data_IF_053661136903
#
_entry.id   IF_053661136903
#
_cell.length_a   1.000
_cell.length_b   1.000
_cell.length_c   1.000
_cell.angle_alpha   90.00
_cell.angle_beta   90.00
_cell.angle_gamma   90.00
#
_symmetry.space_group_name_H-M   'P 1'
#
loop_
_entity.id
_entity.type
_entity.pdbx_description
1 polymer ?
#
# COMPACT_ATOMS: atom_id res chain seq x y z
N UNK A 1 -11.66 -9.31 -7.14
CA UNK A 1 -10.51 -9.50 -7.14
C UNK A 1 -9.77 -8.53 -8.09
N UNK A 2 -9.01 -7.91 -7.52
CA UNK A 2 -8.24 -6.75 -8.58
C UNK A 2 -6.53 -6.85 -8.50
N UNK A 3 -5.74 -7.61 -9.29
CA UNK A 3 -4.79 -7.97 -9.31
C UNK A 3 -3.41 -6.43 -9.43
N UNK A 4 -4.39 -5.56 -9.67
CA UNK A 4 -3.65 -4.48 -9.51
C UNK A 4 -3.95 -3.07 -8.28
N UNK A 5 -4.85 -3.56 -7.65
CA UNK A 5 -5.71 -2.54 -6.74
C UNK A 5 -4.38 -2.24 -5.48
N UNK A 6 -4.41 -1.29 -5.48
CA UNK A 6 -3.32 -0.71 -4.53
C UNK A 6 -4.43 -0.28 -3.29
N UNK A 7 -4.40 -0.21 -2.13
CA UNK A 7 -5.22 0.12 -1.01
C UNK A 7 -4.39 0.69 -0.22
N UNK A 8 -4.54 1.94 -0.03
CA UNK A 8 -4.19 3.17 0.62
C UNK A 8 -4.69 3.66 1.66
N UNK A 9 -3.73 3.47 2.99
CA UNK A 9 -4.57 3.88 4.23
C UNK A 9 -3.38 5.04 5.04
N UNK A 10 -3.97 6.20 4.79
CA UNK A 10 -3.28 7.66 5.72
C UNK A 10 -4.44 8.12 6.30
N UNK A 11 -4.20 8.87 7.45
CA UNK A 11 -5.41 10.06 7.94
C UNK A 11 -4.93 11.35 7.07
N UNK A 12 -4.28 11.86 6.32
CA UNK A 12 -3.91 13.14 5.92
C UNK A 12 -4.51 12.38 4.34
N UNK A 13 -5.42 13.83 4.24
CA UNK A 13 -6.24 13.84 2.90
C UNK A 13 -5.12 13.96 1.65
N UNK A 14 -4.43 14.98 2.09
CA UNK A 14 -3.59 15.22 0.63
C UNK A 14 -2.51 14.15 0.55
N UNK A 15 -2.25 13.41 1.36
CA UNK A 15 -1.27 11.98 1.16
C UNK A 15 -2.03 11.18 -0.19
N UNK A 16 -2.83 11.08 0.57
CA UNK A 16 -4.19 10.02 -0.09
C UNK A 16 -4.34 10.55 -1.61
N UNK A 17 -4.66 11.70 -1.43
CA UNK A 17 -5.13 12.35 -3.27
C UNK A 17 -3.81 12.28 -3.97
N UNK A 18 -2.94 12.65 -3.60
CA UNK A 18 -1.26 12.65 -4.13
C UNK A 18 -1.21 11.25 -4.52
N UNK A 19 -1.23 10.06 -3.91
CA UNK A 19 -0.89 8.72 -4.25
C UNK A 19 -1.83 8.37 -5.14
N UNK A 20 -3.21 8.61 -4.77
CA UNK A 20 -4.15 7.94 -5.68
C UNK A 20 -4.09 8.53 -7.43
N UNK A 21 -3.45 10.00 -7.38
CA UNK A 21 -3.30 10.28 -8.65
C UNK A 21 -2.15 9.62 -9.75
N UNK A 22 -0.94 9.58 -8.54
CA UNK A 22 -0.12 9.41 -8.95
C UNK A 22 -0.03 7.87 -9.24
N UNK A 23 -0.45 6.81 -8.59
CA UNK A 23 -0.58 5.68 -8.49
C UNK A 23 -1.58 5.30 -9.95
N UNK A 24 -2.51 5.84 -9.87
CA UNK A 24 -4.18 6.12 -11.30
C UNK A 24 -3.04 6.25 -12.18
N UNK A 25 -2.49 7.21 -12.65
CA UNK A 25 -1.71 7.67 -13.83
C UNK A 25 -0.82 6.74 -14.53
N UNK A 26 -0.59 5.21 -13.49
CA UNK A 26 0.23 4.84 -13.74
C UNK A 26 -0.09 3.40 -14.10
N UNK A 27 -1.61 3.39 -14.21
CA UNK A 27 -2.22 2.46 -14.33
C UNK A 27 -2.80 1.33 -13.02
N UNK A 28 -2.81 1.89 -12.25
CA UNK A 28 -2.86 0.93 -11.02
C UNK A 28 -4.58 1.45 -10.62
N UNK A 29 -5.14 0.49 -10.00
CA UNK A 29 -6.41 0.87 -9.69
C UNK A 29 -6.26 1.47 -8.21
N UNK A 30 -6.37 2.46 -7.83
CA UNK A 30 -6.26 2.55 -5.57
C UNK A 30 -7.54 2.92 -5.31
N UNK A 31 -7.62 2.61 -4.19
CA UNK A 31 -8.97 2.22 -3.27
C UNK A 31 -8.13 2.96 -2.08
N UNK A 32 -8.64 4.32 -1.37
CA UNK A 32 -8.06 5.39 -0.27
C UNK A 32 -9.12 5.29 0.74
N UNK A 33 -8.59 4.86 2.28
CA UNK A 33 -9.20 5.44 3.24
C UNK A 33 -8.31 5.61 4.65
N UNK A 34 -9.24 7.12 5.11
CA UNK A 34 -7.68 7.72 6.43
C UNK A 34 -8.75 6.86 7.58
N UNK A 35 -9.17 5.57 7.63
CA UNK A 35 -9.89 4.71 8.75
C UNK A 35 -9.11 3.02 9.08
N UNK A 36 -8.36 2.89 9.58
CA UNK A 36 -7.86 1.41 9.81
C UNK A 36 -9.04 0.45 9.66
N UNK A 37 -9.94 0.49 10.31
CA UNK A 37 -11.48 -0.36 10.19
C UNK A 37 -11.88 -0.51 8.95
N UNK A 38 -12.13 0.55 8.36
CA UNK A 38 -12.50 0.45 7.27
C UNK A 38 -11.51 -0.34 5.95
N UNK A 39 -10.15 0.02 6.45
CA UNK A 39 -8.95 -0.57 5.50
C UNK A 39 -9.20 -2.16 5.59
N UNK A 40 -9.32 -2.65 6.82
CA UNK A 40 -9.53 -4.34 7.43
C UNK A 40 -10.75 -5.20 6.81
N UNK A 41 -11.95 -3.94 6.51
CA UNK A 41 -13.09 -4.24 5.68
C UNK A 41 -12.46 -4.34 3.87
N UNK A 42 -12.39 -3.66 4.06
CA UNK A 42 -11.63 -3.78 2.14
C UNK A 42 -10.86 -4.29 1.99
N UNK A 43 -9.95 -4.42 2.75
CA UNK A 43 -8.69 -6.22 2.23
C UNK A 43 -9.50 -7.30 2.54
N UNK A 44 -10.40 -7.89 3.36
CA UNK A 44 -11.05 -8.76 3.20
C UNK A 44 -12.02 -8.92 1.98
N UNK A 45 -12.29 -8.20 2.02
CA UNK A 45 -13.74 -8.11 0.88
C UNK A 45 -13.05 -8.32 -0.38
N UNK A 46 -12.18 -7.88 -0.71
CA UNK A 46 -11.44 -7.22 -1.99
C UNK A 46 -10.11 -7.25 -1.91
N UNK A 47 -9.70 -8.35 -1.96
CA UNK A 47 -8.22 -8.54 -1.59
C UNK A 47 -6.99 -6.92 -2.45
N UNK A 48 -6.18 -6.11 -2.04
CA UNK A 48 -5.22 -5.51 -3.15
C UNK A 48 -4.27 -6.60 -2.79
N UNK A 49 -3.44 -6.14 -3.77
CA UNK A 49 -2.39 -6.83 -4.73
C UNK A 49 -0.94 -6.11 -3.18
N UNK A 50 -1.73 -4.71 -2.97
CA UNK A 50 -0.39 -4.06 -2.03
C UNK A 50 -1.01 -3.31 -0.95
N UNK A 51 -0.29 -3.00 -0.16
CA UNK A 51 -1.43 -1.98 0.93
C UNK A 51 0.05 -0.76 1.27
N UNK A 52 -0.53 0.06 1.05
CA UNK A 52 0.42 1.00 1.57
C UNK A 52 -0.29 1.59 3.13
N UNK A 53 0.14 1.71 3.61
CA UNK A 53 -0.35 2.03 5.54
C UNK A 53 0.33 2.91 6.21
N UNK A 54 -0.16 4.12 6.70
CA UNK A 54 0.66 4.54 7.50
C UNK A 54 0.28 4.44 9.05
N UNK A 55 1.71 4.17 9.68
CA UNK A 55 1.54 3.72 11.65
C UNK A 55 0.84 4.70 12.35
N UNK A 56 0.99 6.00 11.99
CA UNK A 56 0.37 7.28 12.76
C UNK A 56 -0.90 7.83 12.46
N UNK A 57 -1.91 6.38 12.94
CA UNK A 57 -3.28 7.65 12.92
C UNK A 57 -3.98 7.50 14.09
N UNK A 58 -4.80 8.29 14.12
CA UNK A 58 -5.96 8.35 15.10
C UNK A 58 -7.12 7.38 15.32
N UNK A 59 -7.54 6.63 16.52
CA UNK A 59 -8.52 6.00 16.47
C UNK A 59 -7.37 4.52 16.34
N UNK A 60 -7.69 3.68 15.48
CA UNK A 60 -7.08 2.48 15.14
C UNK A 60 -5.33 2.58 14.50
N UNK A 61 -4.54 2.29 15.25
CA UNK A 61 -3.45 3.12 14.50
C UNK A 61 -3.16 1.98 13.44
N UNK A 62 -1.81 2.04 12.77
CA UNK A 62 -1.24 1.14 11.58
C UNK A 62 -0.58 -0.10 12.49
N UNK A 63 -0.06 -0.43 13.46
CA UNK A 63 -0.25 -1.01 14.28
C UNK A 63 -0.86 -2.57 14.48
N UNK A 64 -1.77 -1.72 14.77
CA UNK A 64 -3.13 -2.91 14.86
C UNK A 64 -3.82 -3.45 13.48
N UNK A 65 -4.06 -2.12 12.59
CA UNK A 65 -4.29 -2.91 11.12
C UNK A 65 -2.96 -3.75 10.98
N UNK A 66 -1.89 -3.67 10.96
CA UNK A 66 -0.75 -4.49 10.55
C UNK A 66 -1.29 -6.41 11.02
N UNK A 67 -1.54 -6.08 12.71
CA UNK A 67 -1.65 -6.94 13.30
C UNK A 67 -2.91 -8.12 13.17
N UNK A 68 -4.16 -7.17 12.76
CA UNK A 68 -4.95 -7.94 12.51
C UNK A 68 -5.08 -8.41 10.75
N UNK A 69 -4.48 -7.59 9.97
CA UNK A 69 -4.61 -8.34 8.64
C UNK A 69 -3.04 -9.68 8.31
N UNK A 70 -2.46 -9.98 9.54
CA UNK A 70 -1.34 -10.70 9.40
C UNK A 70 -1.95 -11.77 10.26
N UNK A 71 -3.44 -12.01 11.23
CA UNK A 71 -3.63 -12.58 12.07
C UNK A 71 -5.06 -13.55 10.91
N UNK A 72 -5.37 -13.15 9.93
CA UNK A 72 -6.59 -13.52 9.10
C UNK A 72 -6.11 -14.26 7.90
N UNK A 73 -6.21 -15.59 7.65
CA UNK A 73 -5.72 -15.61 6.26
C UNK A 73 -6.09 -15.59 5.11
N UNK A 74 -6.71 -14.74 4.76
CA UNK A 74 -7.32 -14.36 3.80
C UNK A 74 -6.34 -13.03 3.25
N UNK A 75 -5.62 -11.81 4.18
CA UNK A 75 -5.07 -10.88 4.04
C UNK A 75 -3.87 -10.82 4.19
N UNK A 76 -3.65 -12.18 5.65
CA UNK A 76 -1.90 -12.16 5.60
C UNK A 76 -0.57 -12.44 4.56
N UNK A 77 -0.88 -12.67 3.11
CA UNK A 77 -0.17 -12.96 2.25
C UNK A 77 -0.55 -11.58 1.75
N UNK A 78 -1.10 -10.69 1.71
CA UNK A 78 -0.82 -9.17 0.88
C UNK A 78 0.11 -8.55 1.43
N UNK A 79 1.17 -8.07 0.19
CA UNK A 79 2.31 -7.41 1.12
C UNK A 79 1.73 -5.87 1.53
N UNK A 80 2.59 -5.19 2.76
CA UNK A 80 2.28 -4.50 3.41
C UNK A 80 3.30 -3.30 3.57
N UNK A 81 3.07 -2.19 2.74
CA UNK A 81 4.54 -1.62 2.86
C UNK A 81 4.11 -0.06 3.72
N UNK A 82 4.72 0.52 4.51
CA UNK A 82 4.67 1.15 5.81
C UNK A 82 5.13 2.79 5.57
N UNK A 83 4.19 3.71 5.49
CA UNK A 83 4.61 4.80 5.39
C UNK A 83 4.90 5.44 6.59
N UNK A 84 5.67 6.64 6.76
CA UNK A 84 6.09 6.39 8.32
C UNK A 84 7.51 7.82 8.51
N UNK A 85 7.02 9.10 9.18
CA UNK A 85 8.11 10.00 9.42
C UNK A 85 8.93 8.73 10.33
N UNK A 86 8.99 7.93 10.98
CA UNK A 86 9.94 7.39 12.16
C UNK A 86 10.90 6.73 10.96
N UNK A 87 12.10 6.95 11.79
CA UNK A 87 13.67 6.01 11.51
C UNK A 87 13.86 4.87 12.02
N UNK A 88 12.98 4.45 12.79
CA UNK A 88 13.48 3.35 13.20
C UNK A 88 12.82 2.18 13.11
N UNK A 89 11.78 2.63 11.68
CA UNK A 89 11.28 1.15 11.11
C UNK A 89 11.88 -0.09 10.63
N UNK A 90 13.04 0.37 10.48
CA UNK A 90 13.63 -0.77 9.42
C UNK A 90 13.78 -1.89 10.70
N UNK A 91 14.12 -1.52 11.96
CA UNK A 91 14.42 -2.84 12.73
C UNK A 91 13.23 -3.55 13.28
N UNK A 92 11.91 -2.63 13.34
CA UNK A 92 10.42 -3.45 13.78
C UNK A 92 9.72 -3.47 12.20
N UNK A 93 10.19 -3.67 11.92
CA UNK A 93 9.34 -3.45 10.33
C UNK A 93 9.42 -5.55 10.13
N UNK A 94 10.65 -5.92 10.16
CA UNK A 94 11.10 -7.04 10.07
C UNK A 94 10.50 -8.06 11.07
N UNK A 95 10.41 -7.79 12.40
CA UNK A 95 9.46 -8.52 13.57
C UNK A 95 7.81 -8.17 13.09
N UNK A 96 7.22 -7.34 12.07
CA UNK A 96 5.61 -7.48 11.75
C UNK A 96 5.51 -8.20 10.12
N UNK A 97 6.43 -8.29 9.52
CA UNK A 97 6.18 -9.12 8.17
C UNK A 97 5.72 -8.36 7.30
N UNK A 98 6.40 -6.70 7.65
CA UNK A 98 6.18 -5.80 6.47
C UNK A 98 7.72 -6.24 5.62
N UNK A 99 6.81 -5.86 4.05
CA UNK A 99 8.10 -6.18 2.89
C UNK A 99 8.77 -4.57 2.77
N UNK A 100 8.38 -3.34 3.23
CA UNK A 100 9.32 -2.33 2.71
C UNK A 100 8.58 -1.20 3.63
N UNK A 101 9.05 -0.21 3.45
CA UNK A 101 8.68 1.19 3.98
C UNK A 101 9.25 2.51 3.54
N UNK A 102 8.90 3.59 3.46
CA UNK A 102 9.16 4.56 2.55
C UNK A 102 8.92 5.86 3.88
N UNK A 103 9.92 6.55 4.12
CA UNK A 103 9.97 7.39 4.89
C UNK A 103 9.15 8.54 4.77
N UNK A 104 8.66 9.49 5.19
CA UNK A 104 7.91 10.56 4.76
C UNK A 104 8.71 11.82 4.84
N UNK A 105 9.12 12.41 4.41
CA UNK A 105 8.62 12.77 3.18
C UNK A 105 9.29 11.64 1.91
N UNK A 106 8.66 11.01 1.31
CA UNK A 106 8.59 9.96 0.26
C UNK A 106 9.06 10.97 -1.03
N UNK A 107 9.51 10.57 -2.12
CA UNK A 107 10.14 10.69 -3.30
C UNK A 107 8.83 10.11 -4.01
N UNK A 108 8.70 10.85 -5.04
CA UNK A 108 7.47 10.35 -6.32
C UNK A 108 8.02 8.26 -6.79
N UNK A 109 9.53 9.10 -7.08
CA UNK A 109 10.05 8.42 -7.83
C UNK A 109 10.16 6.58 -6.73
N UNK A 110 10.64 6.46 -5.76
CA UNK A 110 10.46 6.03 -4.87
C UNK A 110 9.37 5.40 -4.57
N UNK A 111 8.36 6.08 -4.19
CA UNK A 111 7.19 5.31 -4.38
C UNK A 111 6.68 4.13 -5.92
N UNK A 112 6.67 5.22 -6.26
CA UNK A 112 6.45 4.52 -7.91
C UNK A 112 7.24 2.78 -7.65
N UNK A 113 8.20 3.02 -7.69
CA UNK A 113 9.17 2.12 -7.53
C UNK A 113 9.40 0.74 -6.51
N UNK A 114 8.49 0.83 -5.29
CA UNK A 114 8.05 0.38 -4.20
C UNK A 114 7.12 -0.10 -4.79
N UNK A 115 5.75 0.07 -5.10
CA UNK A 115 4.77 -0.35 -5.99
C UNK A 115 5.11 -1.47 -6.81
N UNK A 116 5.70 -0.86 -7.94
CA UNK A 116 5.87 -2.08 -8.89
C UNK A 116 6.37 -3.28 -8.44
N UNK A 117 7.99 -2.88 -7.82
CA UNK A 117 8.14 -4.43 -6.83
C UNK A 117 7.56 -5.39 -6.42
N UNK A 118 6.27 -4.85 -5.75
CA UNK A 118 5.44 -5.67 -5.00
C UNK A 118 4.42 -5.53 -5.62
N UNK A 119 3.99 -4.96 -6.54
CA UNK A 119 2.38 -5.15 -6.53
C UNK A 119 2.37 -5.32 -8.44
N UNK A 120 3.82 -5.53 -8.63
CA UNK A 120 3.52 -5.69 -10.09
C UNK A 120 3.52 -4.84 -11.20
N UNK A 121 4.25 -4.56 -12.16
CA UNK A 121 4.02 -3.83 -13.22
C UNK A 121 2.72 -3.44 -13.23
N UNK A 122 2.08 -2.19 -13.96
CA UNK A 122 0.76 -1.91 -14.34
C UNK A 122 0.58 -2.56 -16.03
N UNK A 123 -0.46 -2.50 -16.22
CA UNK A 123 -0.70 -2.63 -17.67
C UNK A 123 -1.20 -1.41 -17.97
N UNK A 124 0.09 0.07 -18.49
CA UNK A 124 -0.07 1.27 -18.04
C UNK A 124 -1.00 1.43 -19.35
N UNK A 125 -2.03 2.23 -19.18
CA UNK A 125 -2.63 2.47 -20.60
C UNK A 125 -1.87 3.08 -21.57
N UNK A 126 -1.92 2.67 -22.65
CA UNK A 126 -1.02 3.08 -24.03
C UNK A 126 0.33 2.20 -24.05
N UNK A 127 0.43 1.85 -22.92
CA UNK A 127 2.36 0.69 -22.81
C UNK A 127 1.82 -0.16 -24.07
N UNK A 128 2.95 -0.76 -25.09
CA UNK A 128 2.70 -1.96 -25.47
C UNK A 128 3.13 -2.77 -24.69
N UNK A 129 2.43 -3.27 -24.20
CA UNK A 129 2.53 -4.45 -23.12
C UNK A 129 3.33 -5.01 -23.69
N UNK A 130 3.91 -5.14 -23.97
CA UNK A 130 4.17 -5.75 -23.70
C UNK A 130 5.02 -6.34 -24.22
N UNK A 131 4.86 -6.24 -24.39
CA UNK A 131 5.20 -7.31 -24.26
C UNK A 131 5.85 -8.08 -24.29
N UNK A 132 5.88 -8.12 -24.25
CA UNK A 132 6.07 -8.74 -23.95
C UNK A 132 6.67 -8.99 -22.79
N UNK A 133 6.77 -8.70 -22.98
CA UNK A 133 6.85 -9.26 -22.66
C UNK A 133 7.64 -9.90 -21.81
N UNK A 134 7.58 -9.69 -22.03
CA UNK A 134 7.77 -10.40 -21.40
C UNK A 134 7.21 -10.79 -21.11
#
# INVERSE_FOLDING_TARGET
MHPNAILVVDDEPAILDMIAELLGYEGYQVVTTSQGSVALAQAKYNPPALILLDLMMPGMSGWQVIAALKASPQTRAIPIVVLSARRDLPMIANDLGIVSFLSKPFDIDELISVVQQYAGSSPSPGAPSSTCEG
#
